data_IF_924991643956
#
_entry.id   IF_924991643956
#
_cell.length_a   1.000
_cell.length_b   1.000
_cell.length_c   1.000
_cell.angle_alpha   90.00
_cell.angle_beta   90.00
_cell.angle_gamma   90.00
#
_symmetry.space_group_name_H-M   'P 1'
#
loop_
_entity.id
_entity.type
_entity.pdbx_description
1 polymer ?
#
# COMPACT_ATOMS: atom_id res chain seq x y z
N UNK A 1 -22.92 -22.33 -30.36
CA UNK A 1 -23.35 -23.46 -29.12
C UNK A 1 -22.57 -24.04 -28.16
N UNK A 2 -22.14 -25.15 -28.32
CA UNK A 2 -20.97 -25.72 -27.64
C UNK A 2 -20.02 -24.82 -26.83
N UNK A 3 -19.54 -23.97 -28.01
CA UNK A 3 -18.31 -23.20 -27.42
C UNK A 3 -18.75 -21.71 -26.69
N UNK A 4 -19.89 -21.44 -27.09
CA UNK A 4 -20.57 -20.15 -25.82
C UNK A 4 -20.86 -21.08 -24.18
N UNK A 5 -21.04 -22.32 -24.74
CA UNK A 5 -21.51 -22.77 -23.36
C UNK A 5 -20.07 -23.21 -22.53
N UNK A 6 -19.46 -23.55 -23.21
CA UNK A 6 -17.98 -23.62 -22.29
C UNK A 6 -17.69 -22.65 -21.92
N UNK A 7 -17.59 -21.17 -22.87
CA UNK A 7 -17.40 -20.26 -22.22
C UNK A 7 -18.18 -19.60 -21.11
N UNK A 8 -19.08 -19.77 -20.90
CA UNK A 8 -20.18 -19.64 -19.82
C UNK A 8 -19.82 -19.71 -18.68
N UNK A 9 -19.36 -21.75 -18.62
CA UNK A 9 -19.09 -22.07 -17.45
C UNK A 9 -17.45 -22.03 -17.15
N UNK A 10 -16.92 -22.01 -18.11
CA UNK A 10 -15.41 -20.93 -17.13
C UNK A 10 -15.32 -19.68 -16.55
N UNK A 11 -16.19 -18.61 -17.02
CA UNK A 11 -16.60 -17.42 -16.51
C UNK A 11 -17.08 -17.80 -14.98
N UNK A 12 -18.64 -18.76 -15.02
CA UNK A 12 -18.91 -19.08 -13.98
C UNK A 12 -18.11 -19.74 -12.82
N UNK A 13 -17.89 -20.79 -13.11
CA UNK A 13 -16.48 -21.49 -12.32
C UNK A 13 -15.38 -20.56 -12.00
N UNK A 14 -14.74 -19.48 -12.86
CA UNK A 14 -13.88 -18.48 -12.30
C UNK A 14 -14.33 -17.66 -11.37
N UNK A 15 -15.57 -17.12 -11.34
CA UNK A 15 -16.56 -16.82 -10.57
C UNK A 15 -16.58 -16.90 -9.14
N UNK A 16 -17.31 -18.21 -9.20
CA UNK A 16 -17.62 -19.32 -7.96
C UNK A 16 -16.39 -19.36 -7.25
N UNK A 17 -15.34 -19.64 -7.99
CA UNK A 17 -14.02 -19.86 -7.43
C UNK A 17 -13.40 -18.62 -6.62
N UNK A 18 -13.45 -17.63 -7.00
CA UNK A 18 -13.15 -16.30 -6.76
C UNK A 18 -13.88 -16.08 -4.93
N UNK A 19 -15.23 -16.04 -5.19
CA UNK A 19 -15.91 -15.80 -3.97
C UNK A 19 -15.65 -16.87 -3.07
N UNK A 20 -15.85 -18.20 -3.68
CA UNK A 20 -14.22 -19.44 -2.44
C UNK A 20 -13.38 -19.05 -1.96
N UNK A 21 -12.47 -18.49 -2.59
CA UNK A 21 -10.89 -18.22 -2.01
C UNK A 21 -11.48 -17.12 -1.11
N UNK A 22 -12.13 -15.75 -1.61
CA UNK A 22 -12.24 -14.35 -0.52
C UNK A 22 -13.01 -15.47 0.53
N UNK A 23 -14.19 -15.86 0.74
CA UNK A 23 -14.30 -16.85 2.25
C UNK A 23 -13.71 -17.65 2.39
N UNK A 24 -13.09 -18.25 2.42
CA UNK A 24 -11.93 -19.26 2.50
C UNK A 24 -10.69 -18.52 3.62
N UNK A 25 -10.24 -17.49 2.85
CA UNK A 25 -9.40 -16.00 3.45
C UNK A 25 -10.26 -15.96 4.42
N UNK A 26 -11.62 -15.06 4.66
CA UNK A 26 -12.06 -14.66 5.76
C UNK A 26 -12.24 -15.62 6.50
N UNK A 27 -12.50 -16.78 6.35
CA UNK A 27 -12.68 -17.92 7.55
C UNK A 27 -11.76 -18.18 8.27
N UNK A 28 -10.41 -18.70 7.32
CA UNK A 28 -9.04 -18.67 7.97
C UNK A 28 -8.57 -17.06 8.90
N UNK A 29 -8.63 -16.57 8.99
CA UNK A 29 -8.24 -15.23 9.31
C UNK A 29 -8.70 -14.99 10.20
N UNK A 30 -10.17 -15.49 10.34
CA UNK A 30 -11.32 -15.37 11.42
C UNK A 30 -10.83 -16.56 12.64
N UNK A 31 -10.98 -17.67 11.96
CA UNK A 31 -10.27 -19.30 12.61
C UNK A 31 -8.64 -18.98 13.76
N UNK A 32 -7.78 -17.87 12.69
CA UNK A 32 -6.50 -17.37 13.07
C UNK A 32 -6.20 -16.55 14.33
N UNK A 33 -7.47 -15.55 14.34
CA UNK A 33 -7.76 -14.62 15.32
C UNK A 33 -8.53 -14.70 16.25
N UNK A 34 -9.60 -15.81 16.17
CA UNK A 34 -10.47 -16.23 17.56
C UNK A 34 -9.54 -16.84 19.13
N UNK A 35 -8.58 -17.06 18.98
CA UNK A 35 -7.56 -17.98 20.61
C UNK A 35 -7.03 -16.70 21.37
N UNK A 36 -7.20 -15.17 20.59
CA UNK A 36 -6.86 -14.09 20.80
C UNK A 36 -8.02 -13.02 20.82
N UNK A 37 -9.09 -12.96 20.24
CA UNK A 37 -10.12 -12.41 20.39
C UNK A 37 -10.98 -13.38 21.85
N UNK A 38 -11.30 -14.17 21.89
CA UNK A 38 -11.65 -15.30 23.25
C UNK A 38 -10.98 -15.68 24.51
N UNK A 39 -9.64 -15.54 24.38
CA UNK A 39 -9.22 -16.24 25.41
C UNK A 39 -8.38 -14.87 26.69
N UNK A 40 -8.61 -13.70 26.11
CA UNK A 40 -8.16 -12.66 26.85
C UNK A 40 -7.76 -11.46 26.01
N UNK A 41 -8.03 -10.09 24.97
CA UNK A 41 -7.33 -9.81 24.34
C UNK A 41 -7.46 -8.81 25.62
N UNK A 42 -6.35 -7.88 26.55
CA UNK A 42 -6.29 -6.69 26.74
C UNK A 42 -6.73 -5.42 25.91
N UNK A 43 -7.49 -4.83 25.59
CA UNK A 43 -7.77 -4.14 24.09
C UNK A 43 -7.09 -2.94 24.45
N UNK A 44 -6.77 -2.18 26.16
CA UNK A 44 -5.84 -1.33 26.46
C UNK A 44 -4.78 -1.52 25.85
N UNK A 45 -4.13 -2.56 26.08
CA UNK A 45 -3.10 -2.65 25.42
C UNK A 45 -2.86 -2.90 24.08
N UNK A 46 -3.72 -3.80 23.44
CA UNK A 46 -3.94 -3.61 21.99
C UNK A 46 -3.88 -2.25 21.50
N UNK A 47 -4.40 -1.31 21.88
CA UNK A 47 -4.58 0.19 21.29
C UNK A 47 -3.54 0.54 21.82
N UNK A 48 -2.78 1.03 22.83
CA UNK A 48 -1.91 1.93 24.15
C UNK A 48 -0.72 0.98 23.85
N UNK A 49 -0.29 -0.27 23.41
CA UNK A 49 1.15 -0.56 23.55
C UNK A 49 1.84 -0.59 21.99
N UNK A 50 2.63 0.18 21.77
CA UNK A 50 4.01 -0.22 20.54
C UNK A 50 4.69 -1.41 20.34
N UNK A 51 4.46 -2.25 21.34
CA UNK A 51 5.18 -3.98 21.19
C UNK A 51 3.89 -4.76 20.51
N UNK A 52 4.44 -5.15 19.33
CA UNK A 52 4.12 -5.94 18.58
C UNK A 52 5.06 -7.22 18.67
N UNK A 53 4.39 -8.52 19.28
CA UNK A 53 5.31 -9.48 19.80
C UNK A 53 4.73 -11.13 19.77
N UNK A 54 3.44 -11.42 19.14
CA UNK A 54 2.64 -12.24 18.65
C UNK A 54 3.27 -13.20 19.21
N UNK A 55 4.37 -14.12 18.82
CA UNK A 55 5.36 -15.30 18.66
C UNK A 55 6.12 -15.66 19.86
N UNK A 56 5.60 -14.24 20.83
CA UNK A 56 6.65 -14.50 22.71
C UNK A 56 6.05 -15.75 22.89
N UNK A 57 7.09 -16.65 23.43
CA UNK A 57 6.84 -17.93 23.99
C UNK A 57 6.82 -17.70 25.68
N UNK A 58 7.13 -16.65 26.36
CA UNK A 58 6.80 -15.91 27.62
C UNK A 58 5.45 -15.27 28.05
N UNK A 59 5.40 -14.11 26.66
CA UNK A 59 4.14 -13.16 26.98
C UNK A 59 4.20 -12.82 25.74
N UNK A 60 3.61 -13.17 24.98
CA UNK A 60 2.68 -12.67 23.64
C UNK A 60 2.15 -11.25 23.87
N UNK A 61 2.44 -9.99 22.77
CA UNK A 61 1.78 -9.28 23.26
C UNK A 61 1.19 -8.26 21.69
N UNK A 62 0.06 -7.90 21.85
CA UNK A 62 -0.70 -7.52 20.45
C UNK A 62 -0.38 -6.12 20.54
N UNK A 63 0.33 -5.13 20.25
CA UNK A 63 0.83 -3.86 20.56
C UNK A 63 0.33 -3.00 19.20
N UNK A 64 -1.00 -2.59 18.79
CA UNK A 64 -0.98 -1.74 17.36
C UNK A 64 -0.87 -0.79 17.22
N UNK A 65 -0.56 0.01 18.30
CA UNK A 65 -0.42 1.57 18.35
C UNK A 65 0.61 2.37 17.65
N UNK A 66 1.93 1.33 17.98
CA UNK A 66 2.82 1.88 16.50
C UNK A 66 2.49 1.65 15.14
N UNK A 67 2.08 0.61 15.28
CA UNK A 67 1.83 -0.15 13.04
C UNK A 67 0.67 1.20 13.00
N UNK A 68 -0.19 1.62 13.85
CA UNK A 68 -1.36 2.41 13.47
C UNK A 68 -1.12 3.77 13.37
N UNK A 69 -0.13 4.51 14.18
CA UNK A 69 0.89 5.73 14.51
C UNK A 69 1.41 5.40 13.15
N UNK A 70 2.13 4.81 12.77
CA UNK A 70 3.34 4.74 11.46
C UNK A 70 2.72 4.57 10.24
N UNK A 71 1.69 4.05 10.03
CA UNK A 71 1.13 4.10 9.42
C UNK A 71 0.34 5.34 8.44
N UNK A 72 -0.35 5.99 9.53
CA UNK A 72 -0.98 7.22 9.24
C UNK A 72 0.10 8.50 9.51
N UNK A 73 0.96 8.38 9.82
CA UNK A 73 2.31 9.30 9.48
C UNK A 73 2.74 9.07 8.03
N UNK A 74 3.17 7.70 7.65
CA UNK A 74 3.70 7.79 6.62
C UNK A 74 2.50 7.95 5.47
N UNK A 75 1.29 7.89 5.57
CA UNK A 75 -0.26 8.28 4.92
C UNK A 75 -0.16 9.85 4.51
N UNK A 76 0.47 10.42 5.95
CA UNK A 76 -0.16 11.89 6.34
C UNK A 76 1.09 12.29 4.94
N UNK A 77 2.46 12.27 5.55
CA UNK A 77 3.37 12.95 4.58
C UNK A 77 3.46 12.38 3.20
N UNK A 78 2.88 11.19 2.85
CA UNK A 78 2.84 10.93 1.41
C UNK A 78 1.59 11.75 1.09
N UNK A 79 0.40 11.50 1.14
CA UNK A 79 -0.22 12.80 1.04
C UNK A 79 -0.03 14.57 0.95
N UNK A 80 0.83 14.68 1.87
CA UNK A 80 1.68 16.22 2.06
C UNK A 80 1.97 16.51 0.84
N UNK A 81 2.79 15.21 0.41
CA UNK A 81 3.48 15.45 -0.99
C UNK A 81 2.95 15.78 -2.55
N UNK A 82 1.89 14.18 -2.37
CA UNK A 82 1.53 14.22 -3.49
C UNK A 82 0.45 15.15 -3.75
N UNK A 83 -0.49 15.20 -2.89
CA UNK A 83 -1.42 15.90 -3.70
C UNK A 83 -0.70 17.76 -3.87
N UNK A 84 -0.62 18.28 -3.24
CA UNK A 84 0.31 19.61 -4.10
C UNK A 84 1.11 19.42 -5.26
N UNK A 85 1.87 18.55 -5.46
CA UNK A 85 2.26 17.81 -7.03
C UNK A 85 1.85 17.33 -7.69
N UNK A 86 0.53 16.37 -7.16
CA UNK A 86 -0.34 15.76 -8.34
C UNK A 86 -1.16 16.72 -9.28
N UNK A 87 -1.77 17.57 -7.71
CA UNK A 87 -2.58 18.78 -8.57
C UNK A 87 -2.08 19.85 -9.47
N UNK A 88 -0.59 19.84 -9.24
CA UNK A 88 -0.02 21.00 -9.50
C UNK A 88 0.35 20.45 -10.94
N UNK A 89 0.90 18.85 -11.06
CA UNK A 89 1.11 18.56 -12.45
C UNK A 89 -0.47 18.50 -13.01
N UNK A 90 -1.80 18.02 -13.00
CA UNK A 90 -2.87 18.17 -13.32
C UNK A 90 -3.20 19.33 -13.77
N UNK A 91 -3.28 20.10 -13.19
CA UNK A 91 -3.68 21.69 -13.53
C UNK A 91 -3.00 22.38 -15.12
N UNK A 92 -1.45 21.60 -14.53
CA UNK A 92 -0.45 21.91 -15.40
C UNK A 92 -0.88 21.57 -17.00
N UNK A 93 -0.94 20.19 -16.94
CA UNK A 93 -1.14 19.69 -18.14
C UNK A 93 -2.25 19.77 -18.83
N UNK A 94 -3.24 20.17 -18.02
CA UNK A 94 -4.96 20.49 -18.44
C UNK A 94 -5.21 21.79 -19.28
N UNK A 95 -4.43 23.21 -18.35
CA UNK A 95 -4.90 24.18 -18.73
C UNK A 95 -3.87 24.89 -19.48
N UNK A 96 -2.74 24.66 -19.51
CA UNK A 96 -0.89 25.24 -20.05
C UNK A 96 -0.52 24.44 -20.96
N UNK A 97 -0.94 23.28 -21.14
CA UNK A 97 0.22 22.22 -22.23
C UNK A 97 -1.12 22.12 -23.29
N UNK A 98 -0.52 22.21 -24.94
CA UNK A 98 -0.96 22.33 -25.74
C UNK A 98 -0.39 21.65 -27.00
N UNK A 99 -1.28 20.45 -27.67
CA UNK A 99 -1.14 19.70 -28.76
C UNK A 99 0.09 18.49 -27.89
N UNK A 100 1.24 18.37 -28.95
CA UNK A 100 2.50 17.47 -28.31
C UNK A 100 3.00 17.18 -27.42
N UNK A 101 3.06 18.14 -26.56
CA UNK A 101 3.32 18.43 -25.23
C UNK A 101 2.52 17.59 -24.36
N UNK A 102 0.94 18.18 -24.41
CA UNK A 102 0.01 17.66 -23.34
C UNK A 102 0.23 15.78 -23.77
N UNK A 103 -0.09 15.33 -24.64
CA UNK A 103 0.00 14.48 -25.28
C UNK A 103 1.06 13.56 -24.76
N UNK A 104 2.50 13.97 -24.78
CA UNK A 104 3.78 13.05 -24.31
C UNK A 104 3.63 13.24 -22.25
N UNK A 105 2.89 14.38 -22.17
CA UNK A 105 3.26 14.28 -20.54
C UNK A 105 1.85 13.35 -19.99
N UNK A 106 0.86 13.17 -20.94
CA UNK A 106 -0.12 11.96 -20.58
C UNK A 106 0.44 10.71 -20.59
N UNK A 107 1.44 10.35 -21.56
CA UNK A 107 1.89 8.92 -21.91
C UNK A 107 2.63 8.74 -20.98
N UNK A 108 3.68 9.80 -20.18
CA UNK A 108 4.72 9.82 -18.80
C UNK A 108 3.67 9.30 -17.75
N UNK A 109 2.81 9.83 -17.41
CA UNK A 109 2.25 10.54 -16.09
C UNK A 109 1.73 8.58 -16.63
N UNK A 110 0.97 7.76 -17.71
CA UNK A 110 -0.05 6.97 -17.56
C UNK A 110 1.40 5.42 -17.44
N UNK A 111 2.64 5.90 -17.63
CA UNK A 111 3.73 4.94 -17.78
C UNK A 111 3.97 5.05 -16.18
N UNK A 112 3.87 5.78 -15.75
CA UNK A 112 4.43 6.27 -14.24
C UNK A 112 3.38 5.31 -13.34
N UNK A 113 1.70 5.64 -13.61
CA UNK A 113 0.87 4.96 -12.63
C UNK A 113 0.85 3.31 -13.08
N UNK A 114 1.20 3.06 -13.99
CA UNK A 114 1.73 1.35 -14.37
C UNK A 114 2.48 0.87 -14.20
N UNK A 115 3.14 1.57 -13.25
CA UNK A 115 4.94 0.85 -12.30
C UNK A 115 4.30 -0.21 -11.23
N UNK A 116 4.36 -1.73 -10.86
CA UNK A 116 3.62 -2.47 -10.44
C UNK A 116 4.30 -1.80 -8.97
N UNK A 117 3.57 -1.51 -7.77
CA UNK A 117 3.66 -1.34 -6.83
C UNK A 117 4.70 -2.23 -5.97
N UNK A 118 5.10 -3.47 -6.34
CA UNK A 118 6.44 -4.10 -5.49
C UNK A 118 7.79 -3.69 -6.34
N UNK A 119 7.34 -2.66 -7.25
CA UNK A 119 8.64 -2.03 -8.08
C UNK A 119 9.34 -1.06 -7.54
N UNK A 120 7.92 -0.16 -7.24
CA UNK A 120 8.50 0.53 -6.14
C UNK A 120 8.92 0.12 -4.79
N UNK A 121 7.99 -0.56 -4.07
CA UNK A 121 9.15 -1.19 -2.86
C UNK A 121 10.42 -1.32 -2.76
N UNK A 122 11.00 -2.10 -4.16
CA UNK A 122 11.97 -2.45 -4.43
C UNK A 122 13.01 -1.02 -4.49
N UNK A 123 12.47 -0.45 -5.53
CA UNK A 123 13.30 1.05 -5.80
C UNK A 123 13.56 1.86 -4.12
N UNK A 124 12.38 1.43 -3.38
CA UNK A 124 12.84 2.36 -2.34
C UNK A 124 13.50 1.91 -1.33
N UNK A 125 13.82 0.59 -1.24
CA UNK A 125 14.70 -0.37 -0.49
C UNK A 125 16.01 -0.11 -1.16
N UNK A 126 16.02 -0.50 -2.59
CA UNK A 126 17.98 -0.61 -3.00
C UNK A 126 17.90 0.86 -3.49
N UNK A 127 17.47 2.16 -3.45
CA UNK A 127 17.92 3.34 -3.88
C UNK A 127 17.13 4.21 -3.25
N UNK A 128 16.77 4.43 -2.92
CA UNK A 128 15.46 6.14 -1.73
C UNK A 128 16.39 5.08 -0.87
N UNK A 129 16.30 4.41 -0.27
CA UNK A 129 16.37 4.24 1.41
C UNK A 129 18.04 4.64 1.14
N UNK A 130 18.80 4.01 0.75
CA UNK A 130 20.37 4.24 0.76
C UNK A 130 20.63 6.04 0.27
N UNK A 131 20.26 6.61 -0.54
CA UNK A 131 20.13 8.19 -0.65
C UNK A 131 19.74 8.88 0.32
N UNK A 132 18.45 8.52 0.95
CA UNK A 132 18.05 9.30 2.20
C UNK A 132 18.81 8.92 3.72
N UNK A 133 19.24 8.03 3.54
CA UNK A 133 20.24 7.28 4.60
C UNK A 133 21.47 8.61 4.87
N UNK A 134 21.98 8.44 3.62
CA UNK A 134 23.29 9.41 2.87
C UNK A 134 23.24 10.52 3.15
N UNK A 135 21.67 11.48 2.99
CA UNK A 135 21.45 12.56 2.79
C UNK A 135 20.99 13.37 4.18
N UNK A 136 20.35 12.42 5.26
CA UNK A 136 19.73 12.77 6.61
C UNK A 136 20.45 11.99 7.44
N UNK A 137 21.59 10.97 7.46
CA UNK A 137 22.41 10.16 8.32
C UNK A 137 21.35 9.60 8.97
N UNK A 138 20.13 8.87 8.76
CA UNK A 138 19.25 8.20 9.34
C UNK A 138 20.01 6.77 9.30
N UNK A 139 20.00 5.87 10.55
CA UNK A 139 20.40 4.70 10.94
C UNK A 139 20.01 3.59 9.94
N UNK A 140 18.86 3.71 9.65
CA UNK A 140 17.91 2.81 8.68
C UNK A 140 17.42 3.57 7.76
N UNK A 141 17.43 2.88 6.39
CA UNK A 141 16.44 3.44 5.03
C UNK A 141 15.31 3.03 5.00
N UNK A 142 14.92 1.92 5.68
CA UNK A 142 13.44 1.74 6.07
C UNK A 142 13.08 2.35 7.27
N UNK A 143 12.39 3.69 6.75
CA UNK A 143 11.77 4.26 7.87
C UNK A 143 10.85 5.15 7.46
N UNK A 144 10.22 5.86 8.02
CA UNK A 144 9.03 6.73 7.78
C UNK A 144 9.14 7.57 6.55
N UNK A 145 10.02 8.88 6.72
CA UNK A 145 10.58 9.49 5.41
C UNK A 145 10.28 8.70 3.91
N UNK A 146 11.16 7.29 4.35
CA UNK A 146 11.51 6.71 2.97
C UNK A 146 10.01 6.20 2.64
N UNK A 147 9.24 5.78 3.56
CA UNK A 147 7.98 5.17 3.27
C UNK A 147 7.46 6.21 2.34
N UNK A 148 7.15 7.20 3.61
CA UNK A 148 6.41 8.04 2.82
C UNK A 148 7.07 9.29 1.42
N UNK A 149 8.02 9.17 1.44
CA UNK A 149 8.56 9.19 -0.13
C UNK A 149 8.31 8.20 -0.92
N UNK A 150 8.41 6.90 -0.56
CA UNK A 150 8.14 6.27 -1.79
C UNK A 150 6.44 5.98 -2.10
N UNK A 151 5.49 6.38 -1.43
CA UNK A 151 4.20 6.16 -1.55
C UNK A 151 3.63 7.14 -2.12
N UNK A 152 4.05 8.61 -1.59
CA UNK A 152 3.93 9.75 -2.58
C UNK A 152 4.30 9.46 -3.94
N UNK A 153 5.25 8.91 -4.38
CA UNK A 153 6.07 8.56 -5.77
C UNK A 153 5.17 7.68 -6.70
N UNK A 154 4.54 7.30 -5.58
CA UNK A 154 3.34 5.95 -6.61
C UNK A 154 2.00 7.34 -6.49
N UNK A 155 1.54 7.82 -5.57
CA UNK A 155 0.64 8.52 -5.38
C UNK A 155 0.28 9.46 -6.75
N UNK A 156 1.34 10.36 -6.51
CA UNK A 156 1.54 11.43 -7.95
C UNK A 156 0.72 11.03 -8.97
N UNK A 157 1.51 9.59 -10.15
CA UNK A 157 0.77 9.99 -11.14
C UNK A 157 -0.58 9.17 -11.43
N UNK A 158 -1.29 8.51 -9.94
CA UNK A 158 -2.39 8.37 -9.85
C UNK A 158 -3.22 9.50 -9.76
N UNK A 159 -2.83 10.61 -9.29
CA UNK A 159 -3.52 11.89 -8.88
C UNK A 159 -3.73 12.65 -9.81
N UNK A 160 -2.61 12.42 -10.98
CA UNK A 160 -2.18 13.48 -12.38
C UNK A 160 -3.45 12.87 -13.08
#
# INVERSE_FOLDING_TARGET
MATEAAIEWTIRLCGWSAILFVFAIFFFVLREAAPVLFGKLDLVEFFTSTQWQPTSLVKPRYGALALIVGSLSVTGLAMLLAVPLGLGAAVYISEFCKGKVREVLKIVVELLAAIPSVVWGFIGLMVIGPLLMDLTGAEVGVNLLTGGVILALMSVPVIV
#
